data_IF_793556928651
#
_entry.id   IF_793556928651
#
_cell.length_a   1.000
_cell.length_b   1.000
_cell.length_c   1.000
_cell.angle_alpha   90.00
_cell.angle_beta   90.00
_cell.angle_gamma   90.00
#
_symmetry.space_group_name_H-M   'P 1'
#
loop_
_entity.id
_entity.type
_entity.pdbx_description
1 polymer ?
#
# COMPACT_ATOMS: atom_id res chain seq x y z
N UNK A 1 8.90 -38.26 5.72
CA UNK A 1 9.46 -36.92 5.87
C UNK A 1 9.09 -36.14 4.75
N UNK A 2 8.04 -35.30 4.55
CA UNK A 2 7.61 -34.56 3.69
C UNK A 2 8.76 -33.18 3.74
N UNK A 3 9.19 -32.91 2.44
CA UNK A 3 10.32 -31.91 2.27
C UNK A 3 9.80 -30.60 2.45
N UNK A 4 9.95 -29.67 3.33
CA UNK A 4 9.59 -28.51 3.66
C UNK A 4 10.19 -27.44 2.70
N UNK A 5 9.55 -27.18 1.41
CA UNK A 5 10.10 -26.52 0.52
C UNK A 5 10.96 -25.29 1.28
N UNK A 6 12.00 -25.66 1.42
CA UNK A 6 12.59 -24.10 1.63
C UNK A 6 12.58 -23.07 0.88
N UNK A 7 12.14 -22.05 1.54
CA UNK A 7 11.76 -20.37 0.56
C UNK A 7 13.24 -19.97 -0.65
N UNK A 8 13.06 -19.88 -1.43
CA UNK A 8 14.12 -19.30 -2.61
C UNK A 8 15.04 -18.22 -1.92
N UNK A 9 16.11 -18.32 -2.45
CA UNK A 9 17.48 -17.47 -2.45
C UNK A 9 16.86 -16.20 -2.37
N UNK A 10 17.11 -14.63 -2.00
CA UNK A 10 16.80 -13.28 -2.25
C UNK A 10 17.69 -12.87 -3.70
N UNK A 11 17.17 -12.26 -3.80
CA UNK A 11 17.75 -11.80 -5.38
C UNK A 11 18.91 -10.87 -5.15
N UNK A 12 19.88 -10.85 -5.53
CA UNK A 12 21.11 -10.02 -5.61
C UNK A 12 20.63 -8.61 -4.96
N UNK A 13 21.00 -8.02 -3.75
CA UNK A 13 20.60 -6.44 -3.65
C UNK A 13 21.10 -5.46 -4.68
N UNK A 14 22.08 -5.52 -5.46
CA UNK A 14 22.67 -4.49 -6.39
C UNK A 14 21.44 -4.67 -7.92
N UNK A 15 21.01 -6.03 -8.32
CA UNK A 15 20.31 -6.23 -9.23
C UNK A 15 18.81 -6.01 -8.86
N UNK A 16 18.56 -5.93 -7.71
CA UNK A 16 17.21 -5.61 -7.45
C UNK A 16 17.07 -4.45 -6.77
N UNK A 17 17.73 -3.67 -6.42
CA UNK A 17 18.11 -1.82 -6.52
C UNK A 17 18.22 -1.15 -7.85
N UNK A 18 18.88 -2.09 -8.76
CA UNK A 18 18.64 -1.71 -10.15
C UNK A 18 17.14 -1.40 -11.20
N UNK A 19 16.84 -2.13 -10.32
CA UNK A 19 15.44 -2.91 -11.69
C UNK A 19 14.36 -2.09 -10.64
N UNK A 20 14.57 -1.78 -8.89
CA UNK A 20 13.97 -0.84 -8.32
C UNK A 20 13.87 0.57 -8.72
N UNK A 21 15.18 1.15 -9.30
CA UNK A 21 15.54 2.13 -9.93
C UNK A 21 14.76 2.42 -11.29
N UNK A 22 15.07 1.50 -11.75
CA UNK A 22 14.04 1.76 -13.05
C UNK A 22 12.65 1.74 -13.14
N UNK A 23 12.30 1.26 -12.28
CA UNK A 23 10.86 1.42 -12.04
C UNK A 23 10.06 2.53 -11.42
N UNK A 24 10.98 2.92 -10.15
CA UNK A 24 11.02 4.02 -9.91
C UNK A 24 10.96 5.52 -11.05
N UNK A 25 11.96 5.14 -11.88
CA UNK A 25 12.40 6.46 -13.23
C UNK A 25 10.87 6.08 -14.33
N UNK A 26 10.76 5.32 -14.27
CA UNK A 26 9.48 4.59 -15.59
C UNK A 26 8.28 5.57 -14.72
N UNK A 27 8.35 5.12 -13.20
CA UNK A 27 6.85 5.86 -12.81
C UNK A 27 7.14 7.61 -12.86
N UNK A 28 8.23 8.14 -12.19
CA UNK A 28 8.04 9.28 -12.73
C UNK A 28 8.41 9.98 -14.09
N UNK A 29 8.41 9.40 -15.48
CA UNK A 29 9.18 10.01 -16.64
C UNK A 29 7.16 9.21 -17.16
N UNK A 30 6.28 8.44 -16.50
CA UNK A 30 5.08 8.14 -17.31
C UNK A 30 4.47 9.14 -16.51
N UNK A 31 4.06 9.23 -15.49
CA UNK A 31 3.02 9.80 -14.56
C UNK A 31 3.04 11.41 -13.92
N UNK A 32 4.21 11.69 -14.29
CA UNK A 32 5.14 13.13 -13.76
C UNK A 32 4.83 12.85 -12.11
N UNK A 33 4.59 11.94 -11.78
CA UNK A 33 4.59 11.75 -10.31
C UNK A 33 5.66 10.53 -9.64
N UNK A 34 6.26 10.74 -7.98
CA UNK A 34 6.90 9.50 -8.04
C UNK A 34 6.17 8.44 -7.11
N UNK A 35 6.38 7.36 -6.70
CA UNK A 35 5.57 6.20 -6.43
C UNK A 35 5.48 6.79 -4.46
N UNK A 36 3.81 6.62 -4.86
CA UNK A 36 3.38 7.34 -3.24
C UNK A 36 2.34 6.23 -2.74
N UNK A 37 2.14 5.70 -1.82
CA UNK A 37 1.49 4.74 -1.28
C UNK A 37 0.39 5.85 -0.26
N UNK A 38 0.50 6.92 0.31
CA UNK A 38 -0.30 8.18 0.77
C UNK A 38 -0.98 8.57 -0.12
N UNK A 39 -0.70 8.90 -1.11
CA UNK A 39 -1.85 9.65 -2.32
C UNK A 39 -2.90 8.21 -2.60
N UNK A 40 -2.49 6.83 -2.70
CA UNK A 40 -3.47 6.06 -2.99
C UNK A 40 -4.29 5.59 -1.83
N UNK A 41 -4.04 5.58 -0.40
CA UNK A 41 -4.60 5.25 0.64
C UNK A 41 -5.46 6.59 1.03
N UNK A 42 -4.86 7.68 0.99
CA UNK A 42 -6.19 9.04 1.07
C UNK A 42 -7.01 9.03 -0.01
N UNK A 43 -7.30 8.41 -1.44
CA UNK A 43 -8.30 8.33 -2.46
C UNK A 43 -9.08 7.13 -1.82
N UNK A 44 -8.62 6.24 -1.42
CA UNK A 44 -9.17 5.16 -0.75
C UNK A 44 -10.21 5.43 -0.08
N UNK A 45 -9.70 5.95 1.01
CA UNK A 45 -10.62 6.86 2.55
C UNK A 45 -11.47 7.55 2.10
N UNK A 46 -10.76 8.65 0.76
CA UNK A 46 -11.81 9.96 0.35
C UNK A 46 -13.24 9.04 -0.20
N UNK A 47 -12.97 7.72 -0.94
CA UNK A 47 -13.90 7.51 -1.77
C UNK A 47 -15.29 6.56 -0.80
N UNK A 48 -14.03 6.23 0.40
CA UNK A 48 -15.10 5.17 1.44
C UNK A 48 -15.96 6.54 2.44
N UNK A 49 -15.53 7.39 2.24
CA UNK A 49 -15.76 9.08 3.23
C UNK A 49 -16.94 9.11 2.29
N UNK A 50 -16.91 9.41 0.98
CA UNK A 50 -17.83 9.75 0.30
C UNK A 50 -19.66 8.72 0.20
N UNK A 51 -18.96 7.76 0.03
CA UNK A 51 -20.26 6.75 0.16
C UNK A 51 -21.09 6.63 1.87
N UNK A 52 -20.82 7.79 2.76
CA UNK A 52 -20.70 7.37 4.50
C UNK A 52 -21.39 8.64 4.62
N UNK A 53 -20.42 9.59 4.36
CA UNK A 53 -21.03 10.99 4.20
C UNK A 53 -20.59 12.07 3.65
N UNK A 54 -21.68 12.13 2.37
CA UNK A 54 -20.88 12.87 1.39
C UNK A 54 -20.81 14.42 1.79
N UNK A 55 -22.11 14.77 2.56
CA UNK A 55 -22.09 16.21 2.76
C UNK A 55 -20.91 17.06 3.31
N UNK A 56 -19.87 16.45 3.69
CA UNK A 56 -18.90 16.51 4.18
C UNK A 56 -17.75 16.32 3.17
N UNK A 57 -17.54 15.91 2.31
CA UNK A 57 -17.11 16.32 0.72
C UNK A 57 -17.38 17.58 0.19
N UNK A 58 -18.29 17.85 0.15
CA UNK A 58 -18.90 19.27 -0.40
C UNK A 58 -18.54 20.27 0.18
N UNK A 59 -17.97 20.53 1.53
CA UNK A 59 -17.74 21.20 2.25
C UNK A 59 -15.92 21.66 2.33
N UNK A 60 -15.18 20.69 1.81
CA UNK A 60 -14.21 20.90 2.06
C UNK A 60 -13.11 20.92 0.74
N UNK A 61 -13.04 22.54 -0.20
CA UNK A 61 -12.38 22.24 -0.99
C UNK A 61 -11.06 21.31 -1.62
N UNK A 62 -10.33 20.71 -0.56
CA UNK A 62 -9.42 19.37 -1.18
C UNK A 62 -10.01 18.19 -1.57
N UNK A 63 -11.42 18.18 -0.72
CA UNK A 63 -11.99 16.61 -0.97
C UNK A 63 -13.14 16.82 -1.96
N UNK A 64 -13.48 18.06 -2.99
CA UNK A 64 -14.11 18.48 -3.51
C UNK A 64 -13.35 18.14 -5.00
N UNK A 65 -11.92 18.40 -4.97
CA UNK A 65 -11.21 18.39 -5.97
C UNK A 65 -11.12 16.57 -6.19
N UNK A 66 -11.67 15.87 -5.56
CA UNK A 66 -11.04 14.51 -5.72
C UNK A 66 -12.17 13.69 -5.99
N UNK A 67 -13.29 14.19 -5.46
CA UNK A 67 -14.99 13.60 -5.11
C UNK A 67 -16.01 14.21 -5.81
N UNK A 68 -16.00 15.61 -5.79
CA UNK A 68 -17.08 16.26 -6.03
C UNK A 68 -17.49 16.05 -7.51
N UNK A 69 -19.05 15.55 -7.30
CA UNK A 69 -19.56 15.21 -8.58
C UNK A 69 -19.97 14.48 -8.96
N UNK A 70 -19.17 14.10 -10.98
CA UNK A 70 -19.38 12.64 -11.24
C UNK A 70 -17.77 12.27 -10.89
N UNK A 71 -17.34 12.61 -11.04
CA UNK A 71 -15.93 12.61 -10.30
C UNK A 71 -15.22 11.35 -9.36
N UNK A 72 -14.89 10.22 -10.50
CA UNK A 72 -14.70 8.78 -9.26
C UNK A 72 -13.37 9.22 -8.85
N UNK A 73 -13.05 9.40 -7.40
CA UNK A 73 -12.33 9.03 -6.69
C UNK A 73 -11.08 7.75 -6.72
N UNK A 74 -12.19 6.22 -7.30
CA UNK A 74 -11.05 5.69 -7.96
C UNK A 74 -10.35 6.05 -9.92
N UNK A 75 -10.68 6.29 -10.40
CA UNK A 75 -9.86 6.79 -11.51
C UNK A 75 -8.85 7.42 -11.04
N UNK A 76 -7.80 7.00 -11.28
CA UNK A 76 -6.84 7.76 -10.21
C UNK A 76 -5.45 6.83 -10.49
N UNK A 77 -4.89 7.17 -11.22
CA UNK A 77 -3.35 6.11 -11.45
C UNK A 77 -3.05 5.74 -10.20
N UNK A 78 -2.63 6.34 -9.32
CA UNK A 78 -2.00 5.86 -8.30
C UNK A 78 -2.98 4.54 -7.32
N UNK A 79 -4.42 4.59 -7.37
CA UNK A 79 -5.01 3.50 -7.36
C UNK A 79 -4.52 2.25 -8.32
N UNK A 80 -4.17 1.81 -9.19
CA UNK A 80 -4.01 1.16 -10.36
C UNK A 80 -2.17 0.82 -9.82
N UNK A 81 -1.75 1.88 -9.47
CA UNK A 81 -0.30 1.66 -8.82
C UNK A 81 -0.51 0.43 -7.65
N UNK A 82 -0.99 1.39 -6.71
CA UNK A 82 -1.55 0.42 -5.45
C UNK A 82 -1.16 -1.07 -5.43
N UNK A 83 -2.91 -1.07 -6.31
CA UNK A 83 -3.14 -2.73 -6.26
C UNK A 83 -2.41 -3.30 -7.14
N UNK A 84 -1.29 -2.94 -8.44
CA UNK A 84 -0.21 -3.49 -9.28
C UNK A 84 0.97 -3.86 -7.91
N UNK A 85 1.34 -3.13 -6.91
CA UNK A 85 2.38 -2.86 -5.40
C UNK A 85 1.51 -4.36 -4.97
N UNK A 86 0.27 -4.36 -4.61
CA UNK A 86 -0.14 -5.61 -3.48
C UNK A 86 0.13 -6.59 -4.51
N UNK A 87 -0.61 -6.87 -5.91
CA UNK A 87 -0.96 -8.29 -6.77
C UNK A 87 0.81 -8.61 -6.76
N UNK A 88 1.95 -7.27 -7.21
CA UNK A 88 2.97 -7.77 -7.67
C UNK A 88 4.03 -8.42 -6.26
N UNK A 89 3.86 -7.92 -4.94
CA UNK A 89 4.26 -8.61 -3.80
C UNK A 89 3.72 -9.70 -3.32
N UNK A 90 2.40 -9.67 -3.73
CA UNK A 90 2.22 -11.36 -3.66
C UNK A 90 2.37 -12.47 -4.46
N UNK A 91 2.47 -11.81 -5.60
CA UNK A 91 2.84 -12.94 -6.53
C UNK A 91 4.57 -13.59 -6.26
N UNK A 92 5.33 -12.21 -6.10
CA UNK A 92 7.11 -12.45 -5.73
C UNK A 92 6.75 -13.05 -4.07
N UNK A 93 5.74 -12.49 -3.47
CA UNK A 93 5.71 -13.48 -2.51
C UNK A 93 5.22 -15.37 -2.40
N UNK A 94 4.41 -15.50 -3.61
CA UNK A 94 3.98 -16.59 -3.73
C UNK A 94 5.22 -18.05 -4.44
N UNK A 95 5.86 -16.99 -5.52
CA UNK A 95 6.81 -17.66 -6.47
C UNK A 95 7.78 -17.33 -5.58
N UNK A 96 8.13 -17.20 -4.47
CA UNK A 96 9.56 -17.03 -3.73
C UNK A 96 9.43 -18.04 -2.56
N UNK A 97 8.01 -18.58 -2.47
CA UNK A 97 7.67 -19.31 -1.28
C UNK A 97 7.65 -19.43 -0.20
N UNK A 98 7.49 -17.89 0.18
CA UNK A 98 7.81 -17.60 1.64
C UNK A 98 6.72 -16.53 2.33
N UNK A 99 5.36 -17.06 1.59
CA UNK A 99 3.88 -16.38 2.11
C UNK A 99 3.75 -17.26 3.78
N UNK A 100 3.27 -16.38 4.58
CA UNK A 100 2.97 -16.78 5.39
C UNK A 100 1.91 -16.11 6.58
N UNK A 101 0.93 -16.52 7.16
CA UNK A 101 0.60 -15.61 7.96
C UNK A 101 1.13 -15.83 9.27
N UNK A 102 1.22 -14.35 9.40
CA UNK A 102 2.16 -14.28 11.21
C UNK A 102 2.18 -13.09 11.76
N UNK A 103 1.91 -13.43 13.43
CA UNK A 103 1.93 -12.01 13.64
C UNK A 103 3.57 -11.88 14.48
N UNK A 104 4.62 -10.86 13.66
CA UNK A 104 5.86 -10.47 13.87
C UNK A 104 5.34 -9.69 15.27
N UNK A 105 6.28 -10.27 16.32
CA UNK A 105 6.29 -9.36 17.68
C UNK A 105 7.41 -10.20 18.02
N UNK A 106 7.73 -9.72 19.39
CA UNK A 106 8.85 -9.39 20.35
C UNK A 106 8.42 -10.15 21.42
N UNK A 107 9.23 -11.24 22.13
CA UNK A 107 9.24 -12.39 23.14
C UNK A 107 8.64 -11.16 24.35
N UNK A 108 8.77 -10.53 24.47
CA UNK A 108 8.10 -9.45 25.60
C UNK A 108 6.83 -8.86 25.25
N UNK A 109 5.96 -9.05 24.18
CA UNK A 109 4.78 -8.41 23.87
C UNK A 109 3.75 -9.42 23.56
N UNK A 110 2.35 -9.01 23.95
CA UNK A 110 1.45 -10.40 24.04
C UNK A 110 1.12 -9.83 22.42
N UNK A 111 0.20 -10.72 21.70
CA UNK A 111 -0.54 -10.09 20.16
C UNK A 111 -1.41 -9.43 20.15
N UNK A 112 -1.98 -9.13 21.68
CA UNK A 112 -3.04 -8.13 21.80
C UNK A 112 -2.53 -6.58 21.32
N UNK A 113 -1.44 -6.82 22.39
CA UNK A 113 -0.56 -5.45 22.22
C UNK A 113 -0.02 -4.75 20.98
N UNK A 114 0.79 -5.80 20.25
CA UNK A 114 1.33 -5.91 19.07
C UNK A 114 0.22 -5.71 17.80
N UNK A 115 -0.93 -5.77 17.81
CA UNK A 115 -1.85 -5.18 16.78
C UNK A 115 -2.47 -4.11 17.66
N UNK A 116 -2.65 -3.83 19.10
CA UNK A 116 -3.06 -2.05 19.12
C UNK A 116 -1.66 -0.91 18.74
N UNK A 117 -0.90 -1.40 19.06
CA UNK A 117 0.55 -0.85 18.61
C UNK A 117 0.73 -0.14 17.07
N UNK A 118 0.71 -1.62 16.39
CA UNK A 118 0.24 -1.99 14.73
C UNK A 118 -0.93 -0.78 14.59
N UNK A 119 -1.72 -0.88 15.12
CA UNK A 119 -3.39 0.30 14.90
C UNK A 119 -2.76 2.05 15.05
N UNK A 120 -2.43 2.35 16.02
CA UNK A 120 -1.72 3.38 16.81
C UNK A 120 -0.90 4.08 15.62
N UNK A 121 0.63 3.16 15.55
CA UNK A 121 1.17 3.27 14.31
C UNK A 121 0.65 3.94 13.15
N UNK A 122 0.27 3.49 12.79
CA UNK A 122 -0.33 3.34 11.84
C UNK A 122 -1.20 4.52 11.39
N UNK A 123 -2.16 5.05 12.60
CA UNK A 123 -3.00 6.07 12.57
C UNK A 123 -2.33 7.25 12.56
N UNK A 124 -0.80 7.47 13.88
CA UNK A 124 0.06 8.66 13.79
C UNK A 124 0.84 8.57 11.79
N UNK A 125 1.06 7.40 11.23
CA UNK A 125 1.69 7.63 9.94
C UNK A 125 0.68 8.29 8.81
N UNK A 126 -0.63 8.15 9.31
CA UNK A 126 -1.79 8.75 8.10
C UNK A 126 -2.18 10.18 8.76
N UNK A 127 -1.70 10.73 10.11
CA UNK A 127 -1.93 11.48 10.39
C UNK A 127 -0.69 12.85 10.12
N UNK A 128 0.45 12.55 10.06
CA UNK A 128 1.69 12.78 9.41
C UNK A 128 2.16 13.25 8.27
#
# INVERSE_FOLDING_TARGET
MSQVSRARPYMNPYLAGTLLGIVLFLAFFITGSGLGASGGLNRLLVYVQNEVNPEHIDQVAYLLKMAGGNANPLDSWIVFLTIGTIAGGLISGLLGRRMKFETNKGPQISNGTRWVMAFIGGALMGYG
#
